data_IF_646055350111
#
_entry.id   IF_646055350111
#
_cell.length_a   1.000
_cell.length_b   1.000
_cell.length_c   1.000
_cell.angle_alpha   90.00
_cell.angle_beta   90.00
_cell.angle_gamma   90.00
#
_symmetry.space_group_name_H-M   'P 1'
#
loop_
_entity.id
_entity.type
_entity.pdbx_description
1 polymer ?
#
# COMPACT_ATOMS: atom_id res chain seq x y z
N UNK A 1 4.33 -0.17 -23.12
CA UNK A 1 5.10 -0.66 -22.24
C UNK A 1 6.54 -0.53 -23.15
N UNK A 2 7.36 -0.70 -22.23
CA UNK A 2 8.39 -1.00 -23.06
C UNK A 2 8.79 -2.69 -23.82
N UNK A 3 7.47 -3.30 -23.68
CA UNK A 3 7.40 -4.70 -23.81
C UNK A 3 8.60 -5.81 -23.00
N UNK A 4 8.97 -5.37 -22.00
CA UNK A 4 9.20 -6.17 -20.56
C UNK A 4 8.42 -5.99 -19.76
N UNK A 5 8.00 -7.63 -19.05
CA UNK A 5 7.23 -8.01 -18.28
C UNK A 5 8.03 -7.78 -16.78
N UNK A 6 7.32 -7.47 -15.79
CA UNK A 6 7.93 -7.38 -14.23
C UNK A 6 6.87 -8.12 -13.60
N UNK A 7 7.20 -8.17 -12.28
CA UNK A 7 6.16 -9.23 -11.46
C UNK A 7 5.99 -8.60 -10.26
N UNK A 8 4.97 -8.01 -9.92
CA UNK A 8 4.88 -7.41 -8.76
C UNK A 8 3.99 -8.73 -7.43
N UNK A 9 4.48 -9.00 -6.27
CA UNK A 9 4.83 -10.20 -5.59
C UNK A 9 4.55 -9.49 -4.17
N UNK A 10 3.20 -9.90 -3.80
CA UNK A 10 3.43 -9.64 -1.82
C UNK A 10 3.47 -10.90 -1.63
N UNK A 11 4.16 -10.31 -0.60
CA UNK A 11 4.63 -11.46 0.68
C UNK A 11 4.23 -11.10 1.99
N UNK A 12 3.24 -11.49 2.27
CA UNK A 12 2.17 -11.32 3.50
C UNK A 12 2.79 -12.03 4.89
N UNK A 13 3.02 -11.73 5.57
CA UNK A 13 3.74 -12.04 7.10
C UNK A 13 2.03 -12.82 7.75
N UNK A 14 2.28 -13.52 7.39
CA UNK A 14 1.60 -14.42 8.74
C UNK A 14 1.32 -14.93 10.21
N UNK A 15 1.56 -13.61 10.51
CA UNK A 15 2.67 -13.69 11.87
C UNK A 15 2.14 -12.44 12.82
N UNK A 16 1.22 -11.93 12.17
CA UNK A 16 0.50 -10.30 12.90
C UNK A 16 0.24 -11.04 14.58
N UNK A 17 -0.16 -12.49 14.81
CA UNK A 17 -0.56 -12.95 15.99
C UNK A 17 0.20 -13.96 16.90
N UNK A 18 1.66 -13.63 16.10
CA UNK A 18 2.86 -14.55 16.65
C UNK A 18 3.88 -13.51 17.51
N UNK A 19 4.25 -13.25 18.68
CA UNK A 19 4.81 -12.10 19.28
C UNK A 19 6.34 -12.78 19.01
N UNK A 20 6.57 -13.35 18.45
CA UNK A 20 8.12 -14.08 18.07
C UNK A 20 8.37 -13.41 16.94
N UNK A 21 7.63 -13.22 16.00
CA UNK A 21 7.63 -12.64 14.44
C UNK A 21 7.44 -10.80 14.78
N UNK A 22 7.56 -10.84 15.81
CA UNK A 22 7.01 -8.85 15.60
C UNK A 22 7.53 -7.77 15.20
N UNK A 23 8.59 -8.52 14.12
CA UNK A 23 9.73 -7.65 13.56
C UNK A 23 9.30 -8.13 12.10
N UNK A 24 8.47 -9.16 11.74
CA UNK A 24 8.15 -9.85 10.21
C UNK A 24 6.88 -8.61 10.13
N UNK A 25 6.90 -8.18 8.51
CA UNK A 25 6.37 -6.95 8.33
C UNK A 25 5.84 -7.73 6.38
N UNK A 26 5.05 -7.60 6.28
CA UNK A 26 4.47 -7.51 4.84
C UNK A 26 5.47 -6.73 3.52
N UNK A 27 5.50 -7.18 2.74
CA UNK A 27 6.44 -6.62 1.96
C UNK A 27 5.39 -6.88 0.15
N UNK A 28 5.88 -5.70 -0.38
CA UNK A 28 5.69 -5.63 -1.71
C UNK A 28 7.18 -5.69 -2.51
N UNK A 29 7.13 -6.93 -3.51
CA UNK A 29 8.51 -6.85 -4.23
C UNK A 29 8.26 -6.76 -5.68
N UNK A 30 9.03 -6.12 -6.08
CA UNK A 30 9.02 -6.19 -8.05
C UNK A 30 10.27 -6.74 -8.28
N UNK A 31 9.63 -8.10 -8.94
CA UNK A 31 11.67 -8.54 -10.19
C UNK A 31 11.16 -8.62 -11.36
N UNK A 32 12.12 -8.83 -12.05
CA UNK A 32 12.03 -8.97 -13.33
C UNK A 32 11.46 -10.00 -14.22
N UNK A 33 11.81 -10.49 -15.26
CA UNK A 33 11.39 -12.04 -15.66
C UNK A 33 12.74 -12.67 -15.20
N UNK A 34 13.63 -12.77 -15.29
CA UNK A 34 14.54 -13.18 -14.91
C UNK A 34 14.79 -13.64 -13.04
N UNK A 35 13.70 -12.92 -12.55
CA UNK A 35 14.10 -13.11 -11.14
C UNK A 35 14.70 -12.06 -10.29
N UNK A 36 15.37 -11.18 -10.83
CA UNK A 36 16.12 -10.02 -10.09
C UNK A 36 15.12 -8.70 -9.72
N UNK A 37 15.27 -8.69 -8.43
CA UNK A 37 14.67 -7.79 -7.69
C UNK A 37 14.98 -6.45 -8.02
N UNK A 38 14.22 -5.72 -8.68
CA UNK A 38 14.10 -4.33 -8.94
C UNK A 38 14.04 -3.02 -7.46
N UNK A 39 12.73 -3.44 -6.77
CA UNK A 39 12.80 -2.50 -5.95
C UNK A 39 11.77 -3.19 -5.43
N UNK A 40 11.78 -3.00 -3.68
CA UNK A 40 10.39 -3.51 -2.85
C UNK A 40 10.20 -2.82 -2.19
N UNK A 41 9.47 -3.03 -1.41
CA UNK A 41 8.61 -1.93 -0.11
C UNK A 41 8.60 -2.87 1.24
N UNK A 42 8.90 -2.58 2.13
CA UNK A 42 8.93 -2.80 3.25
C UNK A 42 7.88 -1.99 4.18
N UNK A 43 6.33 -3.10 4.36
CA UNK A 43 5.56 -2.09 4.54
C UNK A 43 5.21 -1.78 6.16
N UNK A 44 6.14 -2.15 6.83
CA UNK A 44 6.96 -1.74 8.48
C UNK A 44 5.29 -2.05 9.10
N UNK A 45 5.13 -1.65 10.14
CA UNK A 45 4.84 -2.41 11.89
C UNK A 45 3.14 -1.57 11.26
N UNK A 46 3.03 -0.80 10.77
CA UNK A 46 1.50 0.02 10.64
C UNK A 46 0.31 -0.65 9.26
N UNK A 47 1.32 -1.65 8.42
CA UNK A 47 0.65 -2.37 7.71
C UNK A 47 0.16 -4.04 8.18
N UNK A 48 0.41 -4.44 9.57
CA UNK A 48 0.41 -5.65 9.38
C UNK A 48 -1.46 -5.66 9.51
N UNK A 49 -1.61 -6.77 8.94
CA UNK A 49 -2.69 -7.69 9.58
C UNK A 49 -2.87 -9.05 9.97
N UNK A 50 -3.86 -9.63 10.38
CA UNK A 50 -4.27 -11.16 10.47
C UNK A 50 -4.61 -11.73 9.17
N UNK A 51 -5.37 -11.30 7.99
CA UNK A 51 -5.41 -11.42 6.82
C UNK A 51 -4.63 -11.02 5.29
N UNK A 52 -3.96 -11.18 4.40
CA UNK A 52 -3.20 -10.45 3.72
C UNK A 52 -4.07 -10.22 2.54
N UNK A 53 -5.27 -10.14 2.87
CA UNK A 53 -6.40 -9.48 1.93
C UNK A 53 -7.17 -7.94 2.17
N UNK A 54 -6.11 -7.43 3.36
CA UNK A 54 -6.34 -6.62 4.12
C UNK A 54 -5.18 -4.82 3.67
N UNK A 55 -4.38 -5.45 3.28
CA UNK A 55 -3.80 -4.44 1.75
C UNK A 55 -3.58 -4.80 0.52
N UNK A 56 -3.47 -4.27 -0.29
CA UNK A 56 -3.76 -4.55 -2.03
C UNK A 56 -2.82 -3.24 -2.90
N UNK A 57 -2.46 -3.96 -3.76
CA UNK A 57 -2.14 -3.05 -4.55
C UNK A 57 -2.62 -3.10 -6.50
N UNK A 58 -2.54 -1.82 -6.67
CA UNK A 58 -3.07 -2.06 -8.47
C UNK A 58 -2.17 -1.78 -9.32
N UNK A 59 -1.85 -2.50 -10.43
CA UNK A 59 -0.86 -1.73 -11.49
C UNK A 59 -1.49 -1.23 -13.03
N UNK A 60 -1.60 -0.49 -13.17
CA UNK A 60 -1.87 0.39 -14.08
C UNK A 60 -1.36 1.30 -15.02
N UNK A 61 -1.74 1.55 -16.61
CA UNK A 61 -1.32 2.62 -17.12
C UNK A 61 -1.90 3.81 -17.17
N UNK A 62 -1.98 4.62 -16.11
CA UNK A 62 -3.20 5.71 -15.60
C UNK A 62 -2.75 6.99 -16.59
N UNK A 63 -1.45 7.08 -16.90
CA UNK A 63 -1.26 8.41 -17.59
C UNK A 63 -1.18 8.14 -19.30
N UNK A 64 -1.88 6.79 -19.81
CA UNK A 64 -1.21 6.14 -21.11
C UNK A 64 0.08 6.50 -21.67
N UNK A 65 1.39 6.48 -21.32
CA UNK A 65 2.88 6.25 -21.55
C UNK A 65 2.74 5.25 -21.87
N UNK A 66 2.42 3.70 -21.81
CA UNK A 66 2.52 1.80 -22.14
C UNK A 66 3.10 1.63 -20.94
N UNK A 67 3.42 2.18 -20.12
CA UNK A 67 4.03 1.53 -18.44
C UNK A 67 3.01 1.24 -18.07
N UNK A 68 3.19 0.93 -16.75
CA UNK A 68 1.95 1.23 -15.26
C UNK A 68 2.91 1.36 -14.50
N UNK A 69 2.12 2.07 -13.79
CA UNK A 69 2.37 2.54 -12.42
C UNK A 69 1.74 1.77 -11.34
N UNK A 70 2.19 1.75 -9.96
CA UNK A 70 1.65 0.90 -8.75
C UNK A 70 1.19 1.72 -8.09
N UNK A 71 -0.36 1.57 -8.01
CA UNK A 71 -1.30 2.33 -6.65
C UNK A 71 -1.15 1.64 -5.80
N UNK A 72 -1.20 1.83 -4.65
CA UNK A 72 -0.91 1.46 -2.96
C UNK A 72 -1.59 2.55 -2.10
N UNK A 73 -2.02 1.78 -0.74
CA UNK A 73 -2.79 2.48 0.16
C UNK A 73 -1.22 2.38 1.56
N UNK A 74 -0.23 3.12 2.19
CA UNK A 74 0.43 2.96 3.11
C UNK A 74 -0.04 3.64 3.98
N UNK A 75 1.15 2.50 5.58
CA UNK A 75 1.26 4.37 6.58
C UNK A 75 2.46 4.75 6.94
N UNK A 76 2.37 5.21 8.27
CA UNK A 76 3.56 5.74 8.66
C UNK A 76 4.66 4.28 8.58
N UNK A 77 5.95 4.56 9.23
CA UNK A 77 7.26 3.76 9.16
C UNK A 77 7.17 2.82 8.27
N UNK A 78 7.22 3.07 6.84
CA UNK A 78 7.58 2.26 5.86
C UNK A 78 8.58 2.67 4.97
N UNK A 79 9.22 1.40 4.02
CA UNK A 79 10.39 2.01 3.38
C UNK A 79 10.31 1.18 2.09
N UNK A 80 10.74 2.30 1.38
CA UNK A 80 10.74 1.92 -0.55
C UNK A 80 12.38 1.73 -0.49
N UNK A 81 12.49 0.69 -1.31
CA UNK A 81 14.31 0.01 -1.48
C UNK A 81 14.48 -0.05 -3.05
N UNK A 82 15.35 0.61 -3.51
CA UNK A 82 15.55 0.46 -4.39
C UNK A 82 17.08 -0.51 -5.08
N UNK A 83 17.19 -0.79 -6.35
CA UNK A 83 18.26 -1.22 -6.67
C UNK A 83 19.70 -0.73 -6.44
N UNK A 84 19.67 0.41 -6.20
CA UNK A 84 20.65 1.47 -6.25
C UNK A 84 21.24 0.90 -4.64
N UNK A 85 20.72 -0.08 -3.78
CA UNK A 85 20.93 -0.05 -2.19
C UNK A 85 20.61 1.33 -1.25
N UNK A 86 19.57 2.39 -2.11
CA UNK A 86 19.10 3.23 -1.15
C UNK A 86 17.75 3.57 -0.47
N UNK A 87 17.27 3.55 0.32
CA UNK A 87 16.01 4.07 0.59
C UNK A 87 15.45 4.73 0.40
N UNK A 88 13.93 5.26 0.96
CA UNK A 88 12.92 6.20 1.02
C UNK A 88 12.19 5.67 2.17
N UNK A 89 12.06 6.67 3.21
CA UNK A 89 10.74 6.67 4.63
C UNK A 89 9.68 7.04 3.90
N UNK A 90 8.97 6.33 3.98
CA UNK A 90 7.22 6.97 4.38
C UNK A 90 6.90 7.06 5.32
N UNK A 91 6.58 8.56 5.34
CA UNK A 91 5.60 9.07 7.08
C UNK A 91 6.76 8.91 7.87
N UNK A 92 6.53 9.08 9.23
CA UNK A 92 7.32 8.96 10.14
C UNK A 92 7.83 7.64 10.89
N UNK A 93 9.00 7.55 11.05
CA UNK A 93 10.01 6.08 11.43
C UNK A 93 9.37 6.16 13.05
N UNK A 94 9.37 7.17 13.35
CA UNK A 94 8.81 7.03 15.37
C UNK A 94 7.54 6.18 15.18
N UNK A 95 6.51 6.21 14.02
CA UNK A 95 5.46 5.85 14.92
C UNK A 95 5.17 4.23 14.60
N UNK A 96 4.35 3.70 15.83
CA UNK A 96 3.80 2.37 15.89
C UNK A 96 2.89 2.12 16.12
N UNK A 97 1.63 2.39 15.53
CA UNK A 97 0.29 1.95 15.98
C UNK A 97 0.21 0.31 16.25
N UNK A 98 0.80 -0.27 16.05
CA UNK A 98 0.13 -1.94 16.22
C UNK A 98 -0.50 -1.71 17.85
N UNK A 99 -1.33 -2.53 18.05
CA UNK A 99 -2.28 -2.76 19.24
C UNK A 99 -2.10 -3.79 19.12
N UNK A 100 -1.29 -4.45 20.63
CA UNK A 100 -0.92 -5.59 21.24
C UNK A 100 -1.92 -7.07 21.02
N UNK A 101 -2.00 -8.06 20.34
CA UNK A 101 -2.62 -9.06 20.07
C UNK A 101 -3.46 -8.92 18.98
N UNK A 102 -3.56 -7.37 18.25
CA UNK A 102 -4.39 -7.36 17.10
C UNK A 102 -4.04 -7.98 15.70
N UNK A 103 -4.90 -8.80 15.32
CA UNK A 103 -4.81 -8.49 13.46
C UNK A 103 -4.79 -7.45 12.98
N UNK A 104 -5.30 -6.43 13.49
CA UNK A 104 -5.50 -5.23 12.36
C UNK A 104 -5.36 -4.09 12.66
N UNK A 105 -4.52 -2.98 11.99
CA UNK A 105 -3.96 -1.68 12.10
C UNK A 105 -5.69 -0.65 12.07
N UNK A 106 -5.68 -0.10 13.55
CA UNK A 106 -6.99 0.46 13.61
C UNK A 106 -7.09 1.98 13.49
N UNK A 107 -5.37 2.75 13.71
CA UNK A 107 -5.33 3.96 13.81
C UNK A 107 -3.84 3.97 12.82
N UNK A 108 -3.64 5.50 13.43
CA UNK A 108 -2.46 6.03 12.63
C UNK A 108 -2.29 6.58 11.11
N UNK A 109 -1.70 7.67 10.79
CA UNK A 109 -1.70 8.48 8.90
C UNK A 109 -2.00 6.97 8.06
N UNK A 110 -2.79 7.64 7.15
CA UNK A 110 -2.95 6.62 6.19
C UNK A 110 -2.34 7.13 4.63
N UNK A 111 -1.68 7.11 4.00
CA UNK A 111 -1.31 7.60 2.60
C UNK A 111 -1.54 6.66 1.32
N UNK A 112 -1.65 7.54 0.26
CA UNK A 112 -1.54 6.99 -1.26
C UNK A 112 -0.59 7.31 -1.73
N UNK A 113 0.37 6.27 -2.11
CA UNK A 113 2.01 6.19 -2.99
C UNK A 113 0.80 5.71 -4.55
N UNK A 114 1.79 6.59 -5.13
CA UNK A 114 1.97 6.21 -6.67
C UNK A 114 3.06 6.13 -7.19
N UNK A 115 3.38 5.00 -8.16
CA UNK A 115 4.86 4.78 -8.12
C UNK A 115 5.16 4.05 -9.81
N UNK A 116 5.94 5.04 -10.41
CA UNK A 116 6.54 4.21 -11.18
C UNK A 116 6.96 2.83 -11.19
N UNK A 117 6.23 1.65 -12.16
CA UNK A 117 6.61 0.55 -11.87
C UNK A 117 7.43 0.23 -12.11
N UNK A 118 8.38 0.36 -12.92
CA UNK A 118 9.57 -0.30 -13.25
C UNK A 118 10.75 -0.15 -12.52
N UNK A 119 10.75 1.11 -11.54
CA UNK A 119 11.76 1.76 -10.36
C UNK A 119 11.36 1.36 -9.06
N UNK A 120 9.75 1.98 -8.96
CA UNK A 120 9.30 1.96 -7.68
C UNK A 120 9.95 3.42 -7.25
N UNK A 121 10.04 4.57 -7.94
CA UNK A 121 10.27 5.62 -7.67
C UNK A 121 9.05 6.06 -7.45
N UNK A 122 8.50 7.18 -6.27
CA UNK A 122 7.09 7.80 -6.38
C UNK A 122 6.99 9.02 -6.95
N UNK A 123 6.01 9.18 -7.79
CA UNK A 123 5.53 10.22 -8.38
C UNK A 123 4.87 11.25 -7.34
N UNK A 124 5.34 12.93 -7.76
CA UNK A 124 5.10 14.09 -7.11
C UNK A 124 3.84 14.45 -7.15
N UNK A 125 2.74 13.47 -6.09
CA UNK A 125 1.87 13.95 -6.21
C UNK A 125 0.95 14.95 -5.15
N UNK A 126 2.36 15.27 -3.97
CA UNK A 126 2.10 15.32 -2.80
C UNK A 126 2.44 16.83 -2.40
N UNK A 127 2.17 17.42 -1.54
CA UNK A 127 2.12 18.94 -1.42
C UNK A 127 4.03 18.62 -0.90
N UNK A 128 4.91 20.12 -0.81
CA UNK A 128 6.51 20.12 -1.33
C UNK A 128 6.83 19.83 -0.04
N UNK A 129 6.05 19.61 1.51
CA UNK A 129 6.70 19.16 2.71
C UNK A 129 6.74 17.48 2.33
N UNK A 130 5.89 16.84 1.62
CA UNK A 130 5.64 15.27 1.46
C UNK A 130 5.64 14.87 0.30
N UNK A 131 6.08 15.44 -0.77
CA UNK A 131 5.80 15.47 -2.53
C UNK A 131 5.40 14.15 -3.08
N UNK A 132 5.64 12.89 -2.47
CA UNK A 132 5.98 11.92 -3.00
C UNK A 132 4.60 11.05 -2.48
N UNK A 133 4.02 11.64 -1.33
CA UNK A 133 2.23 10.73 -1.03
C UNK A 133 1.39 12.15 -1.23
N UNK A 134 0.11 11.48 -0.90
CA UNK A 134 -1.00 12.37 -0.39
C UNK A 134 -1.55 11.78 0.33
N UNK A 135 -2.13 12.30 1.68
CA UNK A 135 -3.02 11.87 2.90
C UNK A 135 -4.18 10.93 2.00
N UNK A 136 -4.24 9.66 2.55
CA UNK A 136 -5.54 8.46 1.66
C UNK A 136 -6.58 9.41 1.85
N UNK A 137 -7.60 9.53 0.61
CA UNK A 137 -8.48 10.27 0.75
C UNK A 137 -9.80 9.42 1.38
N UNK A 138 -9.84 8.48 1.40
CA UNK A 138 -11.42 7.62 2.28
C UNK A 138 -10.48 7.45 3.82
N UNK A 139 -10.80 7.88 4.35
CA UNK A 139 -10.90 8.16 6.27
C UNK A 139 -11.22 7.05 6.60
N UNK A 140 -10.28 6.37 7.76
CA UNK A 140 -11.35 5.46 8.55
C UNK A 140 -12.35 6.42 9.21
N UNK A 141 -12.38 7.44 9.35
CA UNK A 141 -13.22 8.24 10.73
C UNK A 141 -12.91 7.87 12.00
N UNK A 142 -13.76 8.00 13.18
CA UNK A 142 -13.25 7.87 14.57
C UNK A 142 -13.97 6.57 15.14
N UNK A 143 -14.32 5.90 14.19
CA UNK A 143 -14.94 4.28 14.31
C UNK A 143 -14.24 3.49 13.40
N UNK A 144 -13.27 3.05 13.92
CA UNK A 144 -12.33 1.99 12.84
C UNK A 144 -13.17 0.70 12.97
N UNK A 145 -13.90 0.02 13.80
CA UNK A 145 -14.47 -1.17 14.29
C UNK A 145 -15.92 -1.03 12.57
N UNK A 146 -16.45 0.38 12.63
CA UNK A 146 -17.65 -0.01 10.93
C UNK A 146 -18.34 -1.29 11.64
N UNK A 147 -18.68 -1.62 12.91
CA UNK A 147 -19.73 -2.45 12.94
C UNK A 147 -19.34 -4.23 12.77
N UNK A 148 -18.29 -4.01 12.85
CA UNK A 148 -17.40 -5.84 12.95
C UNK A 148 -17.90 -6.14 13.53
N UNK A 149 -17.37 -5.67 15.11
CA UNK A 149 -17.22 -6.37 16.42
C UNK A 149 -15.38 -6.55 16.77
N UNK A 150 -14.73 -6.47 15.55
CA UNK A 150 -13.51 -6.74 15.45
C UNK A 150 -12.58 -5.37 14.37
N UNK A 151 -11.97 -4.65 15.76
CA UNK A 151 -11.65 -2.94 15.26
C UNK A 151 -10.29 -3.43 14.28
N UNK A 152 -10.44 -2.68 13.13
CA UNK A 152 -9.80 -2.27 12.04
C UNK A 152 -10.19 -3.48 10.79
N UNK A 153 -11.22 -4.10 11.19
CA UNK A 153 -11.17 -5.82 10.02
C UNK A 153 -12.03 -5.07 8.95
N UNK A 154 -12.92 -4.45 9.41
CA UNK A 154 -13.21 -3.60 8.25
C UNK A 154 -13.25 -2.23 7.38
N UNK A 155 -12.22 -1.68 7.89
CA UNK A 155 -12.08 -0.26 7.75
C UNK A 155 -10.40 -0.41 7.17
N UNK A 156 -9.84 -1.31 7.04
CA UNK A 156 -8.48 -1.91 6.69
C UNK A 156 -8.39 -2.38 5.10
N UNK A 157 -9.72 -2.72 5.00
CA UNK A 157 -10.01 -3.22 3.39
C UNK A 157 -10.47 -2.23 2.63
N UNK A 158 -9.32 -2.39 1.43
CA UNK A 158 -9.48 -1.34 -0.08
C UNK A 158 -9.53 -2.00 -1.33
N UNK A 159 -9.73 -1.18 -2.06
CA UNK A 159 -10.19 -1.76 -3.34
C UNK A 159 -9.46 -0.47 -4.71
N UNK A 160 -9.16 -0.98 -5.42
CA UNK A 160 -8.67 -0.10 -6.35
C UNK A 160 -9.21 -0.54 -8.00
N UNK A 161 -8.99 0.30 -8.74
CA UNK A 161 -9.25 0.34 -10.13
C UNK A 161 -9.48 1.75 -11.00
N UNK A 162 -9.25 1.06 -12.56
CA UNK A 162 -9.33 1.83 -13.23
C UNK A 162 -9.93 2.02 -14.17
N UNK A 163 -11.32 3.10 -13.80
CA UNK A 163 -12.75 2.88 -14.36
C UNK A 163 -12.33 3.99 -15.82
N UNK A 164 -12.65 3.97 -17.36
CA UNK A 164 -13.11 4.82 -18.11
C UNK A 164 -14.03 6.21 -17.89
N UNK A 165 -13.94 5.97 -16.84
CA UNK A 165 -15.58 7.28 -16.58
C UNK A 165 -16.06 8.16 -17.47
N UNK A 166 -14.75 8.86 -18.88
CA UNK A 166 -14.94 9.47 -19.47
C UNK A 166 -14.92 9.10 -21.17
N UNK A 167 -14.26 7.54 -21.22
CA UNK A 167 -14.47 6.48 -22.43
C UNK A 167 -13.17 6.56 -22.96
N UNK A 168 -12.43 7.21 -22.42
CA UNK A 168 -11.27 7.63 -23.61
C UNK A 168 -9.87 7.38 -22.56
N UNK A 169 -9.86 7.82 -21.40
CA UNK A 169 -8.67 8.26 -20.04
C UNK A 169 -9.13 7.15 -19.33
N UNK A 170 -8.17 6.49 -18.43
CA UNK A 170 -8.59 5.90 -17.18
C UNK A 170 -8.63 6.83 -15.79
N UNK A 171 -9.51 6.38 -14.67
CA UNK A 171 -9.48 7.50 -13.71
C UNK A 171 -9.37 6.76 -12.72
N UNK A 172 -8.52 7.10 -10.99
CA UNK A 172 -8.19 5.86 -9.97
C UNK A 172 -9.74 5.79 -9.37
N UNK A 173 -9.67 4.62 -9.33
CA UNK A 173 -11.11 4.46 -8.37
C UNK A 173 -10.32 3.67 -6.88
N UNK A 174 -10.85 4.81 -5.50
CA UNK A 174 -10.90 4.11 -4.82
C UNK A 174 -12.07 3.91 -3.79
N UNK A 175 -12.12 2.68 -3.32
CA UNK A 175 -12.96 1.99 -2.74
C UNK A 175 -12.36 1.58 -1.29
N UNK A 176 -13.09 1.87 0.16
CA UNK A 176 -12.98 1.31 1.60
C UNK A 176 -13.99 0.32 2.46
N UNK A 177 -13.56 -0.28 2.87
CA UNK A 177 -14.71 -1.05 3.80
C UNK A 177 -15.31 -2.40 3.43
N UNK A 178 -16.40 -2.80 3.45
CA UNK A 178 -16.61 -4.15 3.69
C UNK A 178 -18.16 -4.13 4.22
N UNK A 179 -19.03 -5.07 3.60
CA UNK A 179 -20.41 -5.94 3.70
C UNK A 179 -20.91 -4.17 3.63
N UNK A 180 -21.85 -4.05 4.55
CA UNK A 180 -22.72 -2.82 4.47
C UNK A 180 -22.42 -1.35 5.06
N UNK A 181 -20.80 -1.44 4.88
CA UNK A 181 -20.04 -0.08 5.70
C UNK A 181 -18.79 0.08 4.92
N UNK A 182 -19.11 1.13 3.23
CA UNK A 182 -18.47 1.41 2.48
C UNK A 182 -18.24 2.95 2.14
#
# INVERSE_FOLDING_TARGET
GDGVVEFIVKRPCSVASDPSQKNAFHVLDCYDRQGRRLWWIDLGPNMLSGADEQWDCVCYDWDMDGKSEVLLRIQDNAYIHYADGTSELIGSASVDTRWNGVEYTSSGNEYLLYLEGATGKPYRIGPSEHPNYIDYPLTRGQDADWGSGIVGHRSTKHYFGAPYLNGRTPSIFLGRGAYTKH
#
